data_IF_141007567389
#
_entry.id   IF_141007567389
#
_cell.length_a   1.000
_cell.length_b   1.000
_cell.length_c   1.000
_cell.angle_alpha   90.00
_cell.angle_beta   90.00
_cell.angle_gamma   90.00
#
_symmetry.space_group_name_H-M   'P 1'
#
loop_
_entity.id
_entity.type
_entity.pdbx_description
1 polymer ?
#
# COMPACT_ATOMS: atom_id res chain seq x y z
N UNK A 1 46.12 -23.34 -27.73
CA UNK A 1 44.50 -23.30 -28.01
C UNK A 1 43.72 -22.84 -26.75
N UNK A 2 44.00 -21.68 -26.17
CA UNK A 2 43.39 -21.61 -25.13
C UNK A 2 42.66 -20.01 -25.09
N UNK A 3 41.53 -19.68 -26.11
CA UNK A 3 41.34 -17.74 -25.87
C UNK A 3 40.55 -17.82 -24.39
N UNK A 4 41.52 -16.48 -23.90
CA UNK A 4 40.67 -15.90 -23.00
C UNK A 4 39.57 -14.95 -23.68
N UNK A 5 38.49 -15.09 -23.28
CA UNK A 5 36.95 -14.50 -22.85
C UNK A 5 37.35 -13.57 -22.00
N UNK A 6 37.50 -11.93 -21.59
CA UNK A 6 37.57 -11.25 -21.22
C UNK A 6 36.18 -10.60 -21.09
N UNK A 7 35.19 -10.69 -20.49
CA UNK A 7 33.95 -10.19 -20.59
C UNK A 7 34.21 -8.71 -19.87
N UNK A 8 34.24 -7.49 -20.65
CA UNK A 8 34.06 -6.21 -19.53
C UNK A 8 32.92 -6.04 -19.63
N UNK A 9 32.08 -6.07 -18.39
CA UNK A 9 30.86 -5.68 -18.12
C UNK A 9 31.03 -3.95 -18.03
N UNK A 10 30.46 -3.50 -19.20
CA UNK A 10 30.23 -2.27 -19.10
C UNK A 10 29.48 -1.30 -18.20
N UNK A 11 30.01 -0.89 -17.00
CA UNK A 11 28.56 -0.25 -16.45
C UNK A 11 28.27 1.10 -17.06
N UNK A 12 27.19 0.50 -17.86
CA UNK A 12 26.28 1.98 -17.73
C UNK A 12 25.82 2.77 -16.54
N UNK A 13 26.70 3.57 -17.02
CA UNK A 13 26.20 4.53 -15.59
C UNK A 13 24.28 4.91 -15.92
N UNK A 14 23.81 4.09 -15.00
CA UNK A 14 22.25 4.58 -15.02
C UNK A 14 22.21 6.17 -14.68
N UNK A 15 21.35 7.11 -15.64
CA UNK A 15 21.25 8.75 -15.67
C UNK A 15 20.64 9.15 -14.45
N UNK A 16 20.81 10.31 -13.60
CA UNK A 16 20.70 10.34 -12.62
C UNK A 16 19.09 11.16 -12.56
N UNK A 17 17.88 10.42 -11.74
CA UNK A 17 16.53 10.91 -11.54
C UNK A 17 16.81 12.40 -11.68
N UNK A 18 16.57 12.97 -12.76
CA UNK A 18 16.86 14.74 -12.74
C UNK A 18 15.76 15.07 -11.84
N UNK A 19 16.66 16.12 -10.55
CA UNK A 19 15.83 17.11 -9.64
C UNK A 19 14.91 17.84 -10.86
N UNK A 20 14.23 18.56 -9.94
CA UNK A 20 13.65 19.55 -10.56
C UNK A 20 14.74 20.64 -9.43
N UNK A 21 15.59 21.14 -10.78
CA UNK A 21 16.67 21.85 -10.18
C UNK A 21 16.12 23.38 -9.85
N UNK A 22 16.60 23.77 -8.71
CA UNK A 22 15.76 25.17 -8.03
C UNK A 22 17.34 25.95 -8.71
N UNK A 23 17.27 27.03 -9.50
CA UNK A 23 17.89 27.93 -9.88
C UNK A 23 19.24 27.76 -11.44
N UNK A 24 18.74 28.70 -12.50
CA UNK A 24 19.78 28.96 -13.20
C UNK A 24 19.65 28.04 -14.16
N UNK A 25 18.51 27.88 -15.67
CA UNK A 25 18.39 28.02 -17.14
C UNK A 25 17.27 27.90 -17.46
N UNK A 26 17.20 28.70 -18.71
CA UNK A 26 15.67 29.28 -19.03
C UNK A 26 14.54 27.70 -19.14
N UNK A 27 13.33 28.31 -18.79
CA UNK A 27 11.77 28.07 -19.38
C UNK A 27 11.57 26.91 -19.51
N UNK A 28 11.88 25.49 -18.47
CA UNK A 28 11.09 24.40 -18.78
C UNK A 28 10.20 24.65 -17.85
N UNK A 29 8.79 25.09 -18.60
CA UNK A 29 7.53 24.97 -17.63
C UNK A 29 7.33 23.69 -17.08
N UNK A 30 7.10 24.17 -15.47
CA UNK A 30 6.88 22.50 -14.94
C UNK A 30 5.54 21.63 -15.40
N UNK A 31 5.62 20.34 -15.30
CA UNK A 31 4.36 20.12 -16.24
C UNK A 31 3.36 19.66 -14.80
N UNK A 32 2.43 20.07 -14.51
CA UNK A 32 1.20 20.40 -13.63
C UNK A 32 0.07 19.38 -14.24
N UNK A 33 -0.27 18.80 -13.15
CA UNK A 33 -1.80 18.42 -13.49
C UNK A 33 -2.75 18.46 -12.27
N UNK A 34 -4.36 18.52 -12.09
CA UNK A 34 -5.31 18.74 -10.50
C UNK A 34 -5.07 17.01 -10.69
N UNK A 35 -5.37 17.24 -9.11
CA UNK A 35 -5.96 15.77 -8.43
C UNK A 35 -7.37 16.22 -7.80
N UNK A 36 -8.53 16.27 -7.74
CA UNK A 36 -10.07 16.38 -7.50
C UNK A 36 -9.54 18.39 -7.54
N UNK A 37 -9.36 18.66 -7.86
CA UNK A 37 -8.83 20.65 -8.28
C UNK A 37 -8.11 20.99 -7.83
N UNK A 38 -7.13 19.92 -6.44
CA UNK A 38 -5.86 20.86 -6.55
C UNK A 38 -4.72 20.35 -7.38
N UNK A 39 -3.93 21.44 -7.41
CA UNK A 39 -3.10 21.23 -8.45
C UNK A 39 -1.81 20.76 -8.00
N UNK A 40 -0.87 20.12 -8.45
CA UNK A 40 0.00 19.25 -8.23
C UNK A 40 1.00 18.99 -9.45
N UNK A 41 2.55 18.89 -9.39
CA UNK A 41 3.32 18.50 -10.35
C UNK A 41 2.85 17.12 -10.26
N UNK A 42 2.84 16.83 -12.05
CA UNK A 42 2.74 15.47 -12.84
C UNK A 42 4.14 14.26 -12.04
N UNK A 43 5.05 14.75 -11.96
CA UNK A 43 6.34 14.34 -11.17
C UNK A 43 6.05 13.60 -9.52
N UNK A 44 5.61 14.89 -9.04
CA UNK A 44 4.94 14.47 -7.81
C UNK A 44 3.79 13.36 -7.15
N UNK A 45 3.08 12.72 -8.30
CA UNK A 45 1.94 12.20 -8.45
C UNK A 45 2.15 10.69 -7.43
N UNK A 46 1.37 10.89 -6.54
CA UNK A 46 1.07 9.37 -5.04
C UNK A 46 0.54 8.65 -6.12
N UNK A 47 -0.56 8.63 -6.83
CA UNK A 47 -1.36 7.22 -7.53
C UNK A 47 -0.29 6.62 -8.60
N UNK A 48 0.55 7.62 -9.05
CA UNK A 48 1.69 6.72 -10.42
C UNK A 48 2.19 6.06 -9.31
N UNK A 49 2.95 6.85 -8.27
CA UNK A 49 3.63 5.37 -7.46
C UNK A 49 2.88 4.22 -6.77
N UNK A 50 2.09 4.74 -5.92
CA UNK A 50 1.13 3.79 -5.57
C UNK A 50 0.43 2.33 -6.83
N UNK A 51 0.34 2.72 -8.29
CA UNK A 51 0.16 1.87 -8.74
C UNK A 51 1.24 1.01 -9.82
N UNK A 52 2.86 1.56 -9.16
CA UNK A 52 3.79 0.59 -9.68
C UNK A 52 3.35 -0.61 -8.42
N UNK A 53 3.25 -0.47 -7.34
CA UNK A 53 3.24 -0.95 -6.32
C UNK A 53 1.45 -2.10 -6.75
N UNK A 54 0.97 -1.42 -7.40
CA UNK A 54 -0.30 -2.49 -7.54
C UNK A 54 -0.05 -2.92 -8.80
N UNK A 55 0.44 -2.63 -9.74
CA UNK A 55 0.81 -3.69 -10.80
C UNK A 55 2.20 -4.78 -10.48
N UNK A 56 3.24 -4.24 -9.55
CA UNK A 56 3.70 -5.66 -8.83
C UNK A 56 2.57 -6.55 -7.86
N UNK A 57 1.79 -6.23 -6.92
CA UNK A 57 1.37 -6.82 -6.32
C UNK A 57 -0.39 -7.71 -6.99
N UNK A 58 -0.69 -7.29 -8.18
CA UNK A 58 -1.26 -8.28 -9.11
C UNK A 58 -0.62 -9.49 -9.37
N UNK A 59 0.57 -9.23 -9.75
CA UNK A 59 1.41 -10.71 -10.05
C UNK A 59 2.10 -11.46 -8.99
N UNK A 60 2.92 -10.85 -7.88
CA UNK A 60 3.41 -11.46 -6.72
C UNK A 60 2.31 -11.74 -5.50
N UNK A 61 2.52 -12.61 -4.82
CA UNK A 61 1.82 -13.39 -3.94
C UNK A 61 2.18 -12.09 -2.80
N UNK A 62 3.29 -12.30 -2.49
CA UNK A 62 4.04 -11.31 -1.10
C UNK A 62 4.62 -9.78 -1.67
N UNK A 63 3.90 -9.24 -1.08
CA UNK A 63 4.73 -7.09 -1.46
C UNK A 63 5.43 -6.81 0.19
N UNK A 64 6.42 -6.31 0.04
CA UNK A 64 6.76 -5.52 1.36
C UNK A 64 6.88 -4.08 1.20
N UNK A 65 5.96 -3.33 1.64
CA UNK A 65 6.45 -1.79 1.62
C UNK A 65 6.76 -1.61 3.03
N UNK A 66 8.48 -0.54 3.02
CA UNK A 66 8.80 0.04 4.58
C UNK A 66 8.16 1.32 4.27
N UNK A 67 7.90 2.11 5.22
CA UNK A 67 7.63 3.23 5.92
C UNK A 67 8.63 3.86 6.69
N UNK A 68 9.19 4.85 6.25
CA UNK A 68 10.71 5.76 7.67
C UNK A 68 10.26 6.69 7.70
N UNK A 69 10.64 7.39 8.90
CA UNK A 69 10.72 8.78 9.14
C UNK A 69 10.11 8.56 10.75
N UNK A 70 10.91 9.94 11.51
CA UNK A 70 10.47 10.56 12.69
C UNK A 70 8.61 10.13 13.34
N UNK A 71 8.11 10.08 14.69
CA UNK A 71 6.91 10.25 15.08
C UNK A 71 6.57 11.72 14.33
N UNK A 72 5.32 11.78 13.95
CA UNK A 72 4.60 13.02 13.38
C UNK A 72 4.35 13.38 12.04
N UNK A 73 5.26 12.43 11.22
CA UNK A 73 5.57 12.91 9.81
C UNK A 73 4.79 12.23 8.87
N UNK A 74 3.65 11.45 9.11
CA UNK A 74 2.40 11.23 8.85
C UNK A 74 2.41 9.70 8.21
N UNK A 75 3.82 8.71 8.35
CA UNK A 75 3.70 7.63 8.16
C UNK A 75 2.33 6.40 8.49
N UNK A 76 1.41 6.67 9.17
CA UNK A 76 -0.01 6.08 9.39
C UNK A 76 -0.41 6.86 8.51
N UNK A 77 -1.21 7.98 8.09
CA UNK A 77 -1.45 8.35 7.34
C UNK A 77 -1.16 8.19 5.63
N UNK A 78 0.15 7.76 5.53
CA UNK A 78 0.63 7.42 4.05
C UNK A 78 0.47 5.79 3.78
N UNK A 79 0.65 5.12 4.98
CA UNK A 79 0.30 3.98 4.81
C UNK A 79 -0.90 3.56 4.84
N UNK A 80 -2.16 4.29 5.31
CA UNK A 80 -3.80 4.75 5.17
C UNK A 80 -3.82 4.71 3.61
N UNK A 81 -3.36 5.60 3.00
CA UNK A 81 -3.47 6.22 1.94
C UNK A 81 -3.37 5.07 0.51
N UNK A 82 -1.88 4.51 0.89
CA UNK A 82 -1.54 3.23 0.19
C UNK A 82 -2.15 2.07 0.26
N UNK A 83 -3.01 1.56 1.69
CA UNK A 83 -3.59 0.57 1.57
C UNK A 83 -5.04 1.08 1.02
N UNK A 84 -5.49 2.20 1.09
CA UNK A 84 -6.79 2.53 0.18
C UNK A 84 -6.77 2.31 -0.86
N UNK A 85 -5.60 3.02 -1.65
CA UNK A 85 -5.52 3.23 -3.21
C UNK A 85 -5.27 1.42 -3.92
N UNK A 86 -4.37 1.03 -3.20
CA UNK A 86 -4.11 -0.77 -3.35
C UNK A 86 -5.56 -1.57 -3.20
N UNK A 87 -6.35 -1.60 -2.34
CA UNK A 87 -7.46 -2.49 -2.06
C UNK A 87 -8.19 -2.01 -3.47
N UNK A 88 -8.72 -0.97 -3.63
CA UNK A 88 -9.63 -0.24 -4.21
C UNK A 88 -9.16 -0.56 -5.69
N UNK A 89 -7.76 -0.25 -6.38
CA UNK A 89 -7.59 -0.77 -7.30
C UNK A 89 -7.39 -1.80 -7.62
N UNK A 90 -6.99 -3.06 -7.16
CA UNK A 90 -6.80 -4.49 -7.11
C UNK A 90 -8.09 -4.78 -7.24
N UNK A 91 -9.11 -4.30 -6.65
CA UNK A 91 -10.40 -5.16 -6.48
C UNK A 91 -11.19 -4.73 -8.14
N UNK A 92 -10.96 -3.01 -8.04
CA UNK A 92 -11.71 -2.40 -9.66
C UNK A 92 -10.59 -3.07 -10.69
N UNK A 93 -9.39 -3.02 -11.21
CA UNK A 93 -8.83 -3.53 -12.20
C UNK A 93 -8.07 -5.31 -12.28
N UNK A 94 -8.62 -6.19 -11.20
CA UNK A 94 -7.42 -7.79 -11.03
C UNK A 94 -8.50 -8.23 -10.78
N UNK A 95 -9.87 -7.86 -10.29
CA UNK A 95 -10.77 -8.34 -9.58
C UNK A 95 -10.01 -9.24 -8.10
N UNK A 96 -9.51 -8.57 -7.51
CA UNK A 96 -8.76 -9.06 -6.50
C UNK A 96 -8.68 -8.35 -5.30
N UNK A 97 -9.41 -8.87 -4.48
CA UNK A 97 -10.14 -8.34 -3.68
C UNK A 97 -9.39 -8.23 -2.05
N UNK A 98 -9.09 -7.44 -1.48
CA UNK A 98 -7.81 -7.67 -0.04
C UNK A 98 -8.96 -7.23 0.74
N UNK A 99 -8.65 -7.28 1.82
CA UNK A 99 -9.06 -6.65 3.39
C UNK A 99 -7.71 -5.87 4.04
N UNK A 100 -7.82 -4.91 4.51
CA UNK A 100 -7.39 -3.90 5.14
C UNK A 100 -7.55 -4.59 6.87
N UNK A 101 -6.13 -4.87 7.55
CA UNK A 101 -5.76 -4.57 8.88
C UNK A 101 -4.83 -3.97 9.78
N UNK A 102 -4.55 -3.59 10.68
CA UNK A 102 -3.71 -2.69 11.76
C UNK A 102 -3.56 -3.59 12.46
N UNK A 103 -1.68 -4.15 12.57
CA UNK A 103 -1.67 -5.00 13.63
C UNK A 103 -0.56 -4.19 14.80
N UNK A 104 -1.10 -3.76 15.94
CA UNK A 104 0.13 -3.09 16.67
C UNK A 104 0.53 -4.33 18.19
N UNK A 105 0.91 -4.07 18.63
CA UNK A 105 1.47 -4.72 19.76
C UNK A 105 1.04 -5.83 20.09
N UNK A 106 -0.18 -5.99 19.91
CA UNK A 106 -1.19 -7.27 21.23
C UNK A 106 -1.30 -8.28 19.45
N UNK A 107 -1.11 -7.88 18.83
CA UNK A 107 -1.22 -8.89 17.59
C UNK A 107 0.17 -9.35 17.44
N UNK A 108 1.17 -8.95 17.65
CA UNK A 108 2.76 -9.37 17.41
C UNK A 108 2.84 -10.36 18.26
N UNK A 109 2.41 -9.63 19.86
CA UNK A 109 2.67 -11.00 20.45
C UNK A 109 1.97 -12.13 20.69
N UNK A 110 0.24 -12.26 19.75
CA UNK A 110 -0.02 -13.36 19.79
C UNK A 110 -0.28 -13.44 17.97
N UNK A 111 0.97 -13.65 17.50
CA UNK A 111 0.94 -13.82 15.97
C UNK A 111 0.07 -15.26 15.47
N UNK A 112 0.10 -15.99 16.06
CA UNK A 112 -0.48 -17.22 15.93
C UNK A 112 -1.84 -17.06 15.71
N UNK A 113 -2.37 -16.62 17.02
CA UNK A 113 -4.15 -16.21 16.52
C UNK A 113 -3.95 -14.86 15.70
N UNK A 114 -3.41 -13.55 15.28
CA UNK A 114 -3.68 -13.25 14.41
C UNK A 114 -3.62 -13.67 13.09
N UNK A 115 -2.86 -14.65 12.90
CA UNK A 115 -2.89 -15.19 11.76
C UNK A 115 -4.02 -16.19 11.22
N UNK A 116 -4.34 -16.91 12.26
CA UNK A 116 -5.84 -17.32 11.81
C UNK A 116 -6.48 -16.43 11.65
N UNK A 117 -6.72 -15.20 11.85
CA UNK A 117 -7.91 -14.25 11.36
C UNK A 117 -7.53 -14.05 9.82
N UNK A 118 -6.73 -14.18 9.15
CA UNK A 118 -6.07 -14.09 7.48
C UNK A 118 -6.80 -15.24 6.95
N UNK A 119 -7.73 -15.16 6.63
CA UNK A 119 -8.75 -16.24 5.57
C UNK A 119 -8.29 -15.58 4.18
N UNK A 120 -8.37 -14.45 3.78
CA UNK A 120 -8.20 -13.96 2.27
C UNK A 120 -6.62 -13.28 2.47
N UNK A 121 -7.14 -12.59 1.04
CA UNK A 121 -6.22 -11.95 0.75
C UNK A 121 -6.06 -10.23 1.18
N UNK A 122 -4.63 -10.37 1.92
CA UNK A 122 -4.93 -8.76 3.44
C UNK A 122 -3.72 -8.00 3.34
N UNK A 123 -4.05 -7.03 3.03
CA UNK A 123 -2.96 -5.40 3.20
C UNK A 123 -3.02 -5.48 4.88
N UNK A 124 -1.69 -5.80 5.61
CA UNK A 124 -1.31 -5.83 6.77
C UNK A 124 -0.78 -4.87 7.27
N UNK A 125 -0.98 -4.16 7.88
CA UNK A 125 -0.12 -2.65 8.22
C UNK A 125 0.13 -2.67 9.68
N UNK A 126 1.77 -2.75 9.92
CA UNK A 126 2.58 -2.83 11.07
C UNK A 126 2.99 -1.32 11.73
N UNK A 127 1.62 -0.51 12.30
CA UNK A 127 1.90 0.48 12.95
C UNK A 127 3.26 0.73 14.02
N UNK A 128 4.06 1.64 14.09
CA UNK A 128 4.69 1.68 15.02
C UNK A 128 5.30 0.75 15.78
N UNK A 129 5.90 -0.15 15.17
CA UNK A 129 6.05 -1.24 15.69
C UNK A 129 7.85 -1.35 15.81
N UNK A 130 8.69 0.27 15.86
CA UNK A 130 10.16 0.18 16.02
C UNK A 130 10.77 -0.07 17.39
N UNK A 131 9.76 -0.71 18.58
CA UNK A 131 9.64 -1.06 19.71
C UNK A 131 9.61 -2.55 20.27
N UNK A 132 8.70 -2.81 18.91
CA UNK A 132 8.46 -4.89 19.16
C UNK A 132 9.62 -5.26 19.71
N UNK A 133 10.80 -5.00 19.06
CA UNK A 133 12.29 -6.19 19.40
C UNK A 133 11.88 -6.03 20.87
N UNK A 134 11.89 -4.79 21.21
CA UNK A 134 12.03 -4.57 22.90
C UNK A 134 11.52 -5.57 23.66
N UNK A 135 10.12 -6.05 23.58
CA UNK A 135 9.30 -6.31 23.86
C UNK A 135 9.31 -7.98 23.26
N UNK A 136 9.01 -8.05 22.40
CA UNK A 136 9.00 -9.84 21.71
C UNK A 136 10.62 -9.78 21.08
N UNK A 137 10.88 -11.30 22.08
CA UNK A 137 11.80 -12.06 21.90
C UNK A 137 12.35 -11.73 20.26
N UNK A 138 13.87 -12.10 20.40
CA UNK A 138 14.39 -12.42 18.57
C UNK A 138 13.86 -13.39 18.27
N UNK A 139 13.37 -14.76 18.96
CA UNK A 139 12.89 -16.00 18.83
C UNK A 139 11.55 -15.77 18.08
N UNK A 140 10.95 -15.25 18.56
CA UNK A 140 9.40 -14.55 18.88
C UNK A 140 9.18 -14.02 17.38
N UNK A 141 10.14 -12.64 17.01
CA UNK A 141 10.10 -11.86 16.00
C UNK A 141 10.89 -13.03 14.68
N UNK A 142 11.26 -14.03 14.81
CA UNK A 142 12.26 -14.86 13.80
C UNK A 142 11.04 -15.52 13.33
N UNK A 143 9.75 -16.23 14.10
CA UNK A 143 8.84 -16.56 14.05
C UNK A 143 7.63 -15.93 13.62
N UNK A 144 7.57 -14.88 13.46
CA UNK A 144 6.83 -13.74 13.05
C UNK A 144 6.92 -13.84 11.35
N UNK A 145 8.37 -13.67 11.25
CA UNK A 145 8.84 -13.23 10.08
C UNK A 145 8.95 -14.87 9.00
N UNK A 146 8.91 -15.85 10.03
CA UNK A 146 8.99 -17.28 8.89
C UNK A 146 7.30 -17.57 8.73
N UNK A 147 6.62 -16.70 9.76
CA UNK A 147 4.83 -17.36 9.56
C UNK A 147 4.29 -16.33 8.54
N UNK A 148 5.03 -15.44 8.49
CA UNK A 148 4.59 -14.23 7.60
C UNK A 148 4.80 -14.37 5.87
N UNK A 149 6.04 -15.13 6.00
CA UNK A 149 6.63 -15.94 4.34
C UNK A 149 6.00 -17.46 4.02
N UNK A 150 4.92 -17.88 5.24
CA UNK A 150 4.67 -19.24 4.76
C UNK A 150 3.05 -19.37 4.81
N UNK A 151 2.38 -18.43 5.17
CA UNK A 151 0.78 -17.92 5.27
C UNK A 151 0.30 -17.87 3.82
N UNK A 152 1.19 -17.81 3.04
CA UNK A 152 0.95 -17.88 1.36
C UNK A 152 0.52 -18.80 1.41
N UNK A 153 0.76 -20.35 2.11
CA UNK A 153 0.80 -21.58 1.60
C UNK A 153 -0.37 -22.25 2.41
N UNK A 154 -1.12 -21.67 3.08
CA UNK A 154 -1.99 -22.76 4.53
C UNK A 154 -3.28 -22.08 3.25
N UNK A 155 -3.19 -23.62 2.35
CA UNK A 155 -4.42 -24.30 2.05
C UNK A 155 -5.11 -23.10 1.00
N UNK A 156 -4.91 -22.16 0.59
CA UNK A 156 -5.21 -21.16 -0.40
C UNK A 156 -4.37 -20.08 -0.73
N UNK A 157 -4.02 -20.07 -1.77
CA UNK A 157 -2.61 -19.14 -2.12
C UNK A 157 -3.60 -17.90 -2.30
N UNK A 158 -3.04 -17.30 -0.84
CA UNK A 158 -3.56 -15.99 -0.90
C UNK A 158 -2.15 -15.03 -0.82
N UNK A 159 -2.60 -13.72 -1.25
CA UNK A 159 -1.81 -12.35 -1.61
C UNK A 159 -1.80 -11.43 -0.38
N UNK A 160 -1.01 -11.74 -0.01
CA UNK A 160 -0.76 -10.92 1.35
C UNK A 160 0.89 -9.11 1.17
N UNK A 161 -0.16 -8.39 1.26
CA UNK A 161 0.61 -7.20 1.31
C UNK A 161 1.31 -6.61 2.75
N UNK A 162 2.60 -6.56 2.67
CA UNK A 162 3.07 -6.51 4.25
C UNK A 162 3.11 -4.99 4.59
N UNK A 163 2.95 -3.67 5.11
CA UNK A 163 3.37 -2.53 5.33
C UNK A 163 3.67 -2.20 6.49
N UNK A 164 5.44 -2.08 6.87
CA UNK A 164 6.01 -1.77 7.86
C UNK A 164 6.14 0.07 8.43
N UNK A 165 5.80 0.56 9.14
CA UNK A 165 6.15 2.15 9.69
C UNK A 165 7.25 2.10 10.86
N UNK A 166 8.53 2.28 10.67
CA UNK A 166 9.64 2.89 11.37
C UNK A 166 9.93 3.80 11.75
N UNK A 167 10.65 4.64 13.16
CA UNK A 167 11.38 5.34 12.96
C UNK A 167 13.09 5.76 12.33
N UNK A 168 13.38 4.84 12.23
CA UNK A 168 14.40 4.94 11.82
C UNK A 168 14.80 3.65 11.04
N UNK A 169 15.90 3.76 10.20
CA UNK A 169 16.16 2.56 8.73
C UNK A 169 17.00 2.00 9.54
N UNK A 170 17.79 1.94 10.73
CA UNK A 170 18.45 0.73 11.65
C UNK A 170 17.45 0.05 12.61
N UNK A 171 16.20 0.31 12.54
CA UNK A 171 15.05 -0.45 13.31
C UNK A 171 15.28 -1.65 12.41
N UNK A 172 14.87 -1.63 11.24
CA UNK A 172 14.78 -2.48 10.40
C UNK A 172 16.14 -4.09 10.37
N UNK A 173 14.89 -5.32 10.48
CA UNK A 173 15.64 -6.38 10.08
C UNK A 173 16.09 -6.37 9.18
N UNK A 174 17.56 -6.89 9.13
CA UNK A 174 18.24 -7.58 7.37
C UNK A 174 17.05 -8.01 6.55
N UNK A 175 16.05 -8.50 6.77
CA UNK A 175 14.60 -9.27 6.23
C UNK A 175 14.05 -7.98 5.91
N UNK A 176 13.81 -6.87 6.43
CA UNK A 176 12.70 -6.11 6.61
C UNK A 176 13.40 -4.79 5.55
N UNK A 177 14.84 -4.98 5.18
CA UNK A 177 15.37 -3.79 4.31
C UNK A 177 15.49 -4.55 3.40
N UNK A 178 15.36 -5.28 2.76
CA UNK A 178 14.89 -6.09 1.70
C UNK A 178 13.40 -5.74 0.60
N UNK A 179 12.65 -5.13 1.36
CA UNK A 179 11.57 -4.49 1.26
C UNK A 179 11.31 -3.93 -0.39
N UNK A 180 10.13 -4.12 -0.93
CA UNK A 180 9.99 -4.27 -2.60
C UNK A 180 9.96 -2.88 -2.87
N UNK A 181 9.32 -1.81 -1.94
CA UNK A 181 9.20 -0.12 -1.59
C UNK A 181 9.59 -0.37 -0.76
N UNK A 182 10.02 1.29 -0.62
CA UNK A 182 10.83 2.50 0.79
C UNK A 182 9.97 3.37 0.58
N UNK A 183 8.78 3.79 1.17
CA UNK A 183 8.76 5.20 1.39
C UNK A 183 9.51 6.03 2.85
N UNK A 184 10.21 7.23 2.50
CA UNK A 184 10.55 8.22 3.56
C UNK A 184 9.62 9.34 3.69
N UNK A 185 9.47 9.54 5.09
CA UNK A 185 8.04 10.68 5.45
C UNK A 185 9.17 11.46 5.93
N UNK A 186 10.77 11.55 6.65
CA UNK A 186 11.46 12.55 6.50
C UNK A 186 12.89 11.63 7.22
N UNK A 187 14.06 12.65 7.13
CA UNK A 187 14.81 12.44 7.83
C UNK A 187 15.42 13.03 9.32
N UNK A 188 16.74 12.68 9.58
CA UNK A 188 17.43 13.18 10.56
C UNK A 188 18.83 13.21 11.09
N UNK A 189 19.75 14.10 11.28
CA UNK A 189 21.09 14.21 11.13
C UNK A 189 21.91 12.82 11.43
N UNK A 190 21.49 11.75 12.45
CA UNK A 190 22.02 10.43 12.60
C UNK A 190 21.53 9.79 11.34
N UNK A 191 20.24 9.61 11.10
CA UNK A 191 20.10 9.16 10.08
C UNK A 191 20.65 9.70 8.32
N UNK A 192 20.49 10.80 8.31
CA UNK A 192 21.55 11.43 6.33
C UNK A 192 22.06 10.40 6.14
N UNK A 193 23.31 10.17 6.32
CA UNK A 193 24.27 9.06 6.14
C UNK A 193 23.74 7.82 5.58
N UNK A 194 23.12 7.45 6.74
CA UNK A 194 22.33 5.91 6.25
C UNK A 194 21.50 5.85 5.47
N UNK A 195 20.96 6.55 5.30
CA UNK A 195 19.89 6.88 3.96
C UNK A 195 20.13 7.03 2.30
N UNK A 196 21.52 7.77 2.66
CA UNK A 196 22.15 7.85 1.68
C UNK A 196 22.83 6.45 1.02
N UNK A 197 23.17 5.80 2.02
CA UNK A 197 23.93 4.75 2.02
C UNK A 197 22.81 3.57 1.43
N UNK A 198 22.18 3.77 2.10
CA UNK A 198 20.76 2.46 1.75
C UNK A 198 20.13 2.81 0.40
N UNK A 199 19.70 3.89 -0.14
CA UNK A 199 18.50 4.40 -1.00
C UNK A 199 18.89 5.37 -2.25
N UNK A 200 20.65 5.87 -1.70
CA UNK A 200 21.37 6.95 -2.53
C UNK A 200 20.30 8.26 -2.41
N UNK A 201 20.85 8.74 -3.74
CA UNK A 201 20.44 10.25 -3.77
C UNK A 201 20.45 11.40 -2.95
N UNK A 202 21.34 11.33 -2.67
CA UNK A 202 22.05 12.68 -1.72
C UNK A 202 21.08 14.00 -1.51
N UNK A 203 21.22 14.52 -3.04
CA UNK A 203 20.55 16.13 -3.71
C UNK A 203 18.94 15.75 -2.90
N UNK A 204 18.27 14.60 -3.53
CA UNK A 204 16.81 14.40 -2.79
C UNK A 204 16.61 13.94 -1.78
N UNK A 205 17.56 13.52 -1.17
CA UNK A 205 17.31 13.47 0.56
C UNK A 205 17.70 14.94 0.99
N UNK A 206 18.33 15.76 0.50
CA UNK A 206 18.20 17.03 0.91
C UNK A 206 17.31 17.89 0.89
N UNK A 207 16.63 17.56 -0.76
CA UNK A 207 15.37 18.40 -1.05
C UNK A 207 14.10 18.23 0.03
N UNK A 208 14.33 16.81 0.74
CA UNK A 208 12.79 15.97 1.10
C UNK A 208 13.05 16.81 2.68
N UNK A 209 14.68 17.21 3.30
CA UNK A 209 14.63 17.99 4.63
C UNK A 209 14.58 19.48 4.62
N UNK A 210 14.87 20.33 3.59
CA UNK A 210 14.72 21.72 3.11
C UNK A 210 13.20 21.78 2.68
N UNK A 211 12.43 20.74 2.12
CA UNK A 211 11.27 20.96 1.79
C UNK A 211 9.80 20.67 3.02
N UNK A 212 10.80 20.14 3.84
CA UNK A 212 9.96 19.49 5.36
C UNK A 212 9.96 20.71 6.59
N UNK A 213 11.53 21.01 6.56
CA UNK A 213 11.80 22.73 6.70
C UNK A 213 11.26 23.71 6.46
N UNK A 214 10.91 23.89 5.21
CA UNK A 214 9.82 24.68 4.98
C UNK A 214 8.40 24.75 5.23
N UNK A 215 7.61 23.14 5.83
CA UNK A 215 6.69 22.73 5.71
C UNK A 215 6.27 23.39 6.92
N UNK A 216 7.28 23.08 7.99
CA UNK A 216 7.24 23.27 9.60
C UNK A 216 7.32 24.94 9.53
N UNK A 217 8.19 25.48 8.91
CA UNK A 217 8.15 26.81 9.40
C UNK A 217 7.04 27.76 8.91
N UNK A 218 6.69 27.53 7.49
CA UNK A 218 5.57 28.53 6.73
C UNK A 218 4.89 28.07 6.31
N UNK A 219 4.31 26.21 6.64
CA UNK A 219 2.80 25.97 6.45
C UNK A 219 2.81 26.02 4.96
N UNK A 220 3.94 25.60 4.34
CA UNK A 220 4.04 25.66 2.83
C UNK A 220 5.35 25.07 2.37
N UNK A 221 5.21 24.18 1.31
CA UNK A 221 6.37 23.28 0.99
C UNK A 221 6.19 23.03 -0.52
N UNK A 222 7.39 22.90 -1.87
CA UNK A 222 7.76 22.43 -2.92
C UNK A 222 8.29 23.02 -3.98
N UNK A 223 7.65 23.13 -5.28
CA UNK A 223 7.96 24.54 -6.32
C UNK A 223 7.70 25.47 -5.46
N UNK A 224 8.34 26.64 -6.26
CA UNK A 224 7.72 27.85 -5.64
C UNK A 224 6.57 28.18 -6.53
N UNK A 225 5.08 28.80 -6.25
CA UNK A 225 4.27 28.96 -7.02
C UNK A 225 3.96 30.16 -8.26
N UNK A 226 4.03 29.75 -9.17
CA UNK A 226 4.35 31.11 -10.37
C UNK A 226 3.01 32.16 -10.22
N UNK A 227 2.22 31.98 -9.47
CA UNK A 227 0.62 33.17 -9.25
C UNK A 227 1.62 34.21 -8.21
N UNK A 228 2.83 33.08 -6.90
CA UNK A 228 2.74 34.26 -5.96
C UNK A 228 3.70 35.63 -6.85
N UNK A 229 4.69 35.61 -7.75
CA UNK A 229 5.21 36.55 -8.27
C UNK A 229 4.58 37.17 -9.05
N UNK A 230 3.31 37.22 -9.18
CA UNK A 230 2.12 38.30 -9.84
C UNK A 230 1.73 38.59 -8.21
N UNK A 231 0.89 38.03 -7.75
CA UNK A 231 0.04 38.67 -7.01
C UNK A 231 0.55 37.76 -5.37
N UNK A 232 1.28 39.09 -4.02
CA UNK A 232 1.24 38.46 -3.27
C UNK A 232 0.81 37.96 -1.94
N UNK A 233 -0.48 37.85 -2.77
CA UNK A 233 -1.75 37.39 -1.14
C UNK A 233 -1.84 35.99 -1.48
N UNK A 234 -1.50 35.36 -2.52
CA UNK A 234 -1.30 33.94 -3.27
C UNK A 234 -0.15 32.99 -2.34
N UNK A 235 -0.18 31.80 -2.12
CA UNK A 235 1.13 31.16 -1.56
C UNK A 235 2.36 31.11 -2.03
N UNK A 236 3.46 31.24 -1.56
CA UNK A 236 4.80 31.22 -1.88
C UNK A 236 4.96 30.09 -2.47
N UNK A 237 4.67 28.96 -2.22
CA UNK A 237 5.05 27.44 -2.44
C UNK A 237 3.50 26.88 -2.93
N UNK A 238 3.65 25.88 -4.23
CA UNK A 238 2.30 25.35 -4.65
C UNK A 238 1.67 24.58 -3.19
N UNK A 239 2.39 23.92 -2.45
CA UNK A 239 1.39 23.48 -1.59
C UNK A 239 1.12 23.48 -0.50
N UNK A 240 0.51 23.77 0.53
CA UNK A 240 0.29 23.58 1.76
C UNK A 240 0.32 22.83 2.57
N UNK A 241 0.90 22.38 3.91
CA UNK A 241 1.40 21.23 4.46
C UNK A 241 0.33 20.95 4.79
N UNK A 242 -0.17 19.44 4.94
CA UNK A 242 -1.01 18.80 5.48
C UNK A 242 -2.47 19.03 4.79
N UNK A 243 -2.37 20.07 4.02
CA UNK A 243 -3.89 20.10 3.04
C UNK A 243 -3.69 20.47 1.37
N UNK A 244 -4.09 19.20 0.65
CA UNK A 244 -4.81 17.57 1.55
C UNK A 244 -3.17 17.02 1.91
N UNK A 245 -1.85 17.48 0.88
CA UNK A 245 -1.11 16.90 0.86
C UNK A 245 0.34 16.98 1.56
N UNK A 246 1.15 15.84 1.74
CA UNK A 246 2.45 16.28 3.07
C UNK A 246 3.54 15.34 1.87
N UNK A 247 4.78 15.47 2.23
CA UNK A 247 5.83 14.65 1.47
C UNK A 247 6.28 13.55 1.94
N UNK A 248 6.77 12.86 0.86
CA UNK A 248 7.21 11.53 0.98
C UNK A 248 8.48 11.49 -0.09
N UNK A 249 9.53 11.20 0.03
CA UNK A 249 10.49 10.01 -1.30
C UNK A 249 9.98 8.20 -1.12
N UNK A 250 10.11 8.16 -2.31
CA UNK A 250 9.57 6.63 -2.86
C UNK A 250 10.79 6.35 -3.54
N UNK A 251 11.31 4.68 -2.81
CA UNK A 251 12.08 4.22 -3.26
C UNK A 251 11.81 3.27 -4.12
N UNK A 252 12.38 2.94 -5.59
CA UNK A 252 11.93 1.72 -6.12
C UNK A 252 13.37 1.18 -6.57
N UNK A 253 13.95 0.08 -6.96
CA UNK A 253 15.01 -0.16 -7.86
C UNK A 253 15.13 0.22 -9.22
N UNK A 254 14.17 1.74 -9.54
CA UNK A 254 14.99 2.41 -10.31
C UNK A 254 15.77 3.70 -9.68
N UNK A 255 15.07 4.28 -8.46
CA UNK A 255 15.70 5.02 -7.68
C UNK A 255 14.69 5.77 -7.04
N UNK A 256 15.01 7.22 -6.26
CA UNK A 256 14.27 7.52 -5.66
C UNK A 256 14.01 8.98 -6.06
N UNK A 257 12.38 9.05 -5.89
CA UNK A 257 12.00 10.24 -6.42
C UNK A 257 10.93 11.15 -5.22
N UNK A 258 10.58 12.28 -5.77
CA UNK A 258 9.39 12.76 -4.35
C UNK A 258 8.23 12.50 -4.85
N UNK A 259 7.08 12.12 -3.85
CA UNK A 259 6.01 12.62 -3.95
C UNK A 259 5.18 13.15 -2.93
N UNK A 260 4.05 13.51 -3.29
CA UNK A 260 2.93 13.84 -2.24
C UNK A 260 1.75 13.41 -2.02
N UNK A 261 1.31 13.14 -0.90
CA UNK A 261 0.31 12.29 -0.47
C UNK A 261 -1.11 12.54 0.36
N UNK A 262 -2.05 12.15 0.26
CA UNK A 262 -3.21 12.85 0.88
C UNK A 262 -3.54 12.55 2.31
N UNK A 263 -4.19 13.24 3.27
CA UNK A 263 -4.73 11.98 3.85
C UNK A 263 -6.08 11.63 3.71
N UNK A 264 -6.38 10.01 3.80
CA UNK A 264 -7.57 9.27 3.32
C UNK A 264 -8.82 10.11 3.50
N UNK A 265 -9.31 10.90 4.11
CA UNK A 265 -9.99 11.91 4.61
C UNK A 265 -10.29 12.62 3.07
N UNK A 266 -9.48 13.45 2.51
CA UNK A 266 -9.52 13.87 1.49
C UNK A 266 -9.29 13.02 0.16
N UNK A 267 -9.02 11.55 0.06
CA UNK A 267 -8.81 11.07 -0.90
C UNK A 267 -10.14 10.59 -1.19
N UNK A 268 -10.63 9.87 -0.56
CA UNK A 268 -11.67 8.99 0.05
C UNK A 268 -12.45 8.82 1.48
N UNK A 269 -13.40 10.06 1.92
CA UNK A 269 -13.76 9.96 3.06
C UNK A 269 -14.71 8.74 3.39
N UNK A 270 -14.87 7.82 2.48
CA UNK A 270 -16.42 6.83 2.66
C UNK A 270 -15.75 5.56 2.28
N UNK A 271 -14.68 4.80 3.08
CA UNK A 271 -14.50 3.45 2.99
C UNK A 271 -14.84 2.37 3.73
N UNK A 272 -15.87 1.59 3.68
CA UNK A 272 -16.04 0.53 5.08
C UNK A 272 -15.38 -0.21 5.62
N UNK A 273 -14.23 -0.88 4.75
CA UNK A 273 -13.03 -1.58 4.45
C UNK A 273 -12.20 -1.13 5.62
N UNK A 274 -11.63 0.25 4.87
CA UNK A 274 -10.48 1.16 5.68
C UNK A 274 -11.05 1.45 7.23
N UNK A 275 -12.13 1.62 7.31
CA UNK A 275 -13.18 2.37 8.51
C UNK A 275 -12.82 1.27 9.73
N UNK A 276 -13.30 -0.01 8.78
CA UNK A 276 -13.50 -1.38 9.76
C UNK A 276 -11.62 -1.54 10.88
N UNK A 277 -10.36 -1.21 9.93
CA UNK A 277 -9.54 -1.38 10.31
C UNK A 277 -9.11 -0.17 11.47
N UNK A 278 -9.83 1.29 10.82
CA UNK A 278 -9.30 2.66 11.69
C UNK A 278 -10.49 3.24 11.92
N UNK A 279 -10.41 2.96 13.74
CA UNK A 279 -11.81 3.40 14.36
C UNK A 279 -11.93 5.10 14.58
N UNK A 280 -11.02 5.59 13.72
CA UNK A 280 -10.89 7.00 13.87
C UNK A 280 -11.65 7.69 12.93
N UNK A 281 -11.77 6.76 11.32
CA UNK A 281 -12.17 7.34 10.26
C UNK A 281 -13.95 6.85 10.37
N UNK A 282 -14.44 8.31 10.59
CA UNK A 282 -15.99 8.39 10.56
C UNK A 282 -16.73 8.24 9.26
N UNK A 283 -17.12 7.11 8.93
CA UNK A 283 -18.20 6.55 7.74
C UNK A 283 -19.30 7.02 8.08
N UNK A 284 -20.35 8.43 7.59
CA UNK A 284 -21.45 8.81 7.85
C UNK A 284 -22.05 7.14 6.77
N UNK A 285 -22.48 6.13 7.78
CA UNK A 285 -23.57 5.07 7.20
C UNK A 285 -24.58 5.33 6.99
N UNK A 286 -24.95 5.30 5.30
CA UNK A 286 -26.52 4.74 5.36
C UNK A 286 -26.91 3.71 6.29
N UNK A 287 -28.33 3.65 7.01
CA UNK A 287 -28.96 2.38 7.53
C UNK A 287 -28.64 1.13 6.58
N UNK A 288 -28.06 -0.05 7.33
CA UNK A 288 -27.33 -1.16 6.55
C UNK A 288 -28.73 -1.59 6.09
N UNK A 289 -30.26 -1.05 7.20
CA UNK A 289 -31.65 -1.99 7.08
C UNK A 289 -32.15 -1.22 5.92
N UNK A 290 -32.28 0.09 5.68
CA UNK A 290 -32.58 0.32 4.65
C UNK A 290 -32.18 0.87 2.96
N UNK A 291 -30.53 0.25 3.33
CA UNK A 291 -29.79 -0.30 1.58
C UNK A 291 -30.62 -1.63 1.70
N UNK A 292 -30.19 -2.56 2.61
CA UNK A 292 -30.79 -3.90 2.48
C UNK A 292 -32.22 -4.20 2.30
N UNK A 293 -33.16 -3.47 2.79
CA UNK A 293 -34.63 -3.22 1.92
C UNK A 293 -34.72 -3.03 0.72
N UNK A 294 -33.92 -2.13 0.67
CA UNK A 294 -33.65 -1.34 -1.26
C UNK A 294 -33.30 -2.04 -2.41
N UNK A 295 -32.28 -3.18 -1.54
CA UNK A 295 -31.66 -4.13 -1.93
C UNK A 295 -32.15 -5.45 -2.43
N UNK A 296 -33.28 -5.75 -1.45
CA UNK A 296 -34.30 -7.10 -1.50
C UNK A 296 -35.37 -6.43 -2.20
N UNK A 297 -35.64 -5.45 -1.89
CA UNK A 297 -36.73 -5.11 -3.08
C UNK A 297 -36.67 -5.06 -4.40
N UNK A 298 -35.21 -4.52 -4.70
CA UNK A 298 -35.31 -4.95 -6.66
C UNK A 298 -34.59 -6.12 -6.90
N UNK A 299 -33.79 -6.64 -5.75
CA UNK A 299 -33.57 -7.80 -6.38
C UNK A 299 -33.93 -9.27 -5.87
N UNK A 300 -34.83 -9.02 -4.51
CA UNK A 300 -35.98 -10.25 -4.41
C UNK A 300 -35.13 -11.37 -3.51
N UNK A 301 -34.76 -12.49 -3.42
CA UNK A 301 -34.35 -13.60 -2.45
C UNK A 301 -32.59 -13.52 -3.22
N UNK A 302 -32.34 -13.21 -4.25
CA UNK A 302 -31.15 -12.89 -4.84
C UNK A 302 -30.19 -11.87 -4.59
N UNK A 303 -30.71 -10.70 -3.63
CA UNK A 303 -30.19 -9.86 -2.95
C UNK A 303 -29.27 -10.79 -1.79
N UNK A 304 -30.06 -11.84 -0.61
CA UNK A 304 -29.05 -12.07 0.23
C UNK A 304 -28.35 -13.28 -0.43
N UNK A 305 -28.24 -13.94 -1.52
CA UNK A 305 -27.40 -15.03 -2.36
C UNK A 305 -25.93 -13.62 -2.69
N UNK A 306 -26.19 -12.39 -3.39
CA UNK A 306 -25.18 -11.27 -3.10
C UNK A 306 -24.70 -11.16 -2.80
N UNK A 307 -25.09 -10.77 -1.42
CA UNK A 307 -24.34 -10.61 0.45
C UNK A 307 -23.63 -11.96 0.86
N UNK A 308 -24.20 -13.17 0.71
CA UNK A 308 -23.30 -14.37 1.09
C UNK A 308 -22.13 -14.32 -0.11
N UNK A 309 -22.14 -14.07 -1.31
CA UNK A 309 -21.17 -14.24 -2.29
C UNK A 309 -19.99 -12.90 -1.64
N UNK A 310 -20.79 -11.58 -1.58
CA UNK A 310 -19.67 -10.84 -1.48
C UNK A 310 -18.82 -10.98 0.20
N UNK A 311 -19.69 -11.50 1.17
CA UNK A 311 -18.98 -12.08 2.69
C UNK A 311 -18.45 -12.69 2.27
N UNK A 312 -18.39 -13.71 1.82
CA UNK A 312 -17.32 -15.21 1.53
C UNK A 312 -16.04 -14.64 0.40
N UNK A 313 -16.11 -13.71 -0.30
CA UNK A 313 -14.96 -13.15 -1.21
C UNK A 313 -14.00 -12.70 0.01
N UNK A 314 -14.54 -11.99 1.02
CA UNK A 314 -14.06 -11.46 2.36
C UNK A 314 -13.62 -12.60 3.28
N UNK A 315 -13.58 -13.65 3.07
CA UNK A 315 -13.38 -14.54 4.03
C UNK A 315 -14.88 -15.10 5.04
N UNK A 316 -16.31 -13.81 4.80
CA UNK A 316 -16.66 -14.33 5.70
C UNK A 316 -17.89 -15.33 5.47
N UNK A 317 -17.79 -16.59 5.57
CA UNK A 317 -18.38 -17.50 5.15
C UNK A 317 -20.06 -17.89 6.13
N UNK A 318 -21.46 -17.20 5.06
CA UNK A 318 -22.55 -17.44 5.51
C UNK A 318 -23.24 -19.04 5.26
N UNK A 319 -22.94 -19.55 4.43
CA UNK A 319 -22.96 -20.69 3.75
C UNK A 319 -23.44 -21.89 4.89
N UNK A 320 -24.47 -22.16 4.71
CA UNK A 320 -25.14 -23.88 5.84
C UNK A 320 -23.64 -24.51 5.83
N UNK A 321 -23.81 -25.33 7.37
CA UNK A 321 -22.51 -26.59 6.91
C UNK A 321 -22.64 -27.53 6.48
N UNK A 322 -23.66 -28.04 5.80
CA UNK A 322 -23.49 -28.85 4.54
C UNK A 322 -23.28 -28.09 3.20
N UNK A 323 -23.22 -26.74 2.95
CA UNK A 323 -23.20 -26.20 1.59
C UNK A 323 -21.25 -25.97 1.60
N UNK A 324 -20.76 -25.62 3.01
CA UNK A 324 -19.02 -25.67 3.09
C UNK A 324 -19.01 -26.91 2.73
N UNK A 325 -19.56 -28.47 3.80
CA UNK A 325 -18.64 -29.23 3.19
C UNK A 325 -18.80 -29.55 1.70
N UNK A 326 -20.09 -29.68 1.45
CA UNK A 326 -20.28 -30.01 -0.35
C UNK A 326 -18.74 -28.79 -1.14
N UNK A 327 -18.82 -27.84 -1.12
CA UNK A 327 -17.53 -26.87 -1.25
C UNK A 327 -16.09 -27.32 -1.07
N UNK A 328 -16.33 -27.64 0.19
CA UNK A 328 -14.86 -28.67 0.05
C UNK A 328 -14.49 -29.72 -0.28
N UNK A 329 -15.77 -30.45 -0.17
CA UNK A 329 -15.24 -32.19 -1.41
C UNK A 329 -15.27 -31.62 -2.39
N UNK A 330 -15.69 -30.78 -3.11
CA UNK A 330 -15.39 -30.20 -4.54
C UNK A 330 -13.83 -30.01 -5.01
N UNK A 331 -13.67 -28.98 -4.00
CA UNK A 331 -12.25 -28.30 -3.80
C UNK A 331 -11.15 -29.46 -3.73
N UNK A 332 -11.26 -30.06 -2.69
CA UNK A 332 -10.67 -32.08 -2.67
C UNK A 332 -10.57 -32.46 -3.99
N UNK A 333 -11.52 -32.37 -4.57
CA UNK A 333 -11.91 -33.15 -5.74
C UNK A 333 -10.97 -32.59 -6.89
N UNK A 334 -11.24 -31.32 -7.19
CA UNK A 334 -10.02 -30.65 -8.14
C UNK A 334 -8.61 -30.95 -7.91
N UNK A 335 -8.21 -30.37 -6.73
CA UNK A 335 -6.79 -30.75 -6.49
C UNK A 335 -5.87 -32.27 -6.50
N UNK A 336 -7.24 -32.97 -6.10
CA UNK A 336 -6.62 -34.61 -6.20
C UNK A 336 -6.76 -35.07 -7.80
N UNK A 337 -7.83 -34.86 -8.84
CA UNK A 337 -8.31 -34.80 -9.88
C UNK A 337 -7.65 -34.32 -11.24
N UNK A 338 -7.18 -33.16 -10.94
CA UNK A 338 -6.76 -32.24 -11.74
C UNK A 338 -8.43 -31.86 -12.95
N UNK A 339 -9.52 -32.23 -12.65
CA UNK A 339 -10.55 -31.56 -12.82
C UNK A 339 -10.49 -30.16 -12.97
N UNK A 340 -10.64 -29.47 -14.20
CA UNK A 340 -10.76 -28.16 -14.27
C UNK A 340 -12.29 -27.30 -14.10
N UNK A 341 -11.93 -25.64 -13.26
CA UNK A 341 -13.12 -25.38 -13.20
C UNK A 341 -14.03 -24.98 -14.58
N UNK A 342 -13.74 -25.60 -15.79
CA UNK A 342 -14.37 -25.58 -17.13
C UNK A 342 -15.15 -26.83 -16.95
N UNK A 343 -14.66 -27.64 -16.91
CA UNK A 343 -15.37 -29.06 -17.09
C UNK A 343 -16.42 -28.94 -15.87
N UNK A 344 -16.13 -28.36 -14.89
CA UNK A 344 -17.40 -28.39 -13.60
C UNK A 344 -18.18 -27.80 -14.28
N UNK A 345 -18.41 -26.32 -14.76
CA UNK A 345 -19.23 -25.52 -15.60
C UNK A 345 -19.94 -25.55 -16.68
N UNK A 346 -19.17 -27.10 -17.46
CA UNK A 346 -19.61 -27.40 -18.75
C UNK A 346 -20.34 -28.60 -18.14
N UNK A 347 -20.25 -29.21 -17.08
CA UNK A 347 -21.42 -30.26 -16.34
C UNK A 347 -22.61 -29.37 -15.51
N UNK A 348 -21.93 -28.32 -15.12
CA UNK A 348 -23.49 -27.42 -14.29
C UNK A 348 -23.99 -27.28 -15.34
N UNK A 349 -23.85 -26.66 -16.95
CA UNK A 349 -24.54 -26.09 -17.83
C UNK A 349 -25.64 -27.28 -18.14
N UNK A 350 -24.97 -28.27 -18.54
CA UNK A 350 -25.70 -29.45 -18.74
C UNK A 350 -26.64 -30.15 -17.91
N UNK A 351 -26.53 -29.56 -16.64
CA UNK A 351 -27.15 -30.43 -15.48
C UNK A 351 -28.30 -29.64 -15.30
N UNK A 352 -28.49 -27.54 -15.32
CA UNK A 352 -29.63 -26.85 -15.42
C UNK A 352 -29.94 -27.20 -16.97
N UNK A 353 -29.71 -27.60 -17.99
CA UNK A 353 -30.55 -27.68 -19.13
C UNK A 353 -31.42 -28.82 -19.19
N UNK A 354 -31.62 -29.91 -17.83
CA UNK A 354 -32.51 -30.48 -17.39
C UNK A 354 -33.61 -30.34 -16.34
#
# INVERSE_FOLDING_TARGET
>A
MSSDENIIYGREERRPVRLPMQHGTANKKFRTARWQEVPMLKSHSFLKAVREIVETASRLDLISICIVGKQSTGKSTIAQSISHVLHNELESKYGIIFNVVIWGMVQLQNIDEALKTIESNTIIIFDDISFARKIVSSHHWNKVLNTMTTIRHRGSDVRIILIFNYHYTLANDKFLRGSDYTLITSTNVAEHENMIKLYGGRHIIKYLERELHSATSTGYFGPDNPEYKKDKTKPPKLYKFRQPFSLALFHTPNGLRPIIYPHIKWLDPKCGICAAAHPNIRTESESVDDFMSNLVERYGSTAISGLKVFLAQRGILQYGKTTISARNAIAKHIRDSNTTPQALLDWFNQYKGR
#
